data_IF_342616183556
#
_entry.id   IF_342616183556
#
_cell.length_a   1.000
_cell.length_b   1.000
_cell.length_c   1.000
_cell.angle_alpha   90.00
_cell.angle_beta   90.00
_cell.angle_gamma   90.00
#
_symmetry.space_group_name_H-M   'P 1'
#
loop_
_entity.id
_entity.type
_entity.pdbx_description
1 polymer ?
#
# COMPACT_ATOMS: atom_id res chain seq x y z
N UNK A 1 3.70 -21.93 -3.04
CA UNK A 1 2.90 -20.30 -2.92
C UNK A 1 4.33 -19.21 -3.46
N UNK A 2 3.95 -18.37 -4.04
CA UNK A 2 5.05 -17.46 -4.03
C UNK A 2 5.75 -17.20 -2.87
N UNK A 3 7.23 -16.99 -2.83
CA UNK A 3 8.00 -16.38 -1.62
C UNK A 3 7.26 -14.64 -1.56
N UNK A 4 7.01 -14.53 -0.07
CA UNK A 4 6.75 -13.03 0.35
C UNK A 4 7.33 -12.70 1.43
N UNK A 5 7.75 -11.13 1.25
CA UNK A 5 8.05 -11.03 2.58
C UNK A 5 6.87 -10.12 3.06
N UNK A 6 7.36 -9.40 4.54
CA UNK A 6 6.07 -9.15 5.37
C UNK A 6 6.90 -7.85 5.60
N UNK A 7 6.39 -6.83 5.79
CA UNK A 7 6.37 -5.32 6.38
C UNK A 7 5.78 -4.71 7.41
N UNK A 8 5.77 -4.82 8.37
CA UNK A 8 4.74 -4.58 9.26
C UNK A 8 5.01 -3.30 9.84
N UNK A 9 3.71 -1.82 9.93
CA UNK A 9 3.87 -0.67 10.20
C UNK A 9 4.13 -0.90 11.31
N UNK A 10 4.58 0.29 12.41
CA UNK A 10 5.23 0.45 14.01
C UNK A 10 4.71 1.88 13.79
N UNK A 11 3.62 2.59 14.59
CA UNK A 11 2.58 1.53 14.84
C UNK A 11 1.31 1.60 14.00
N UNK A 12 0.98 0.16 13.94
CA UNK A 12 -0.50 -0.14 13.08
C UNK A 12 -1.12 0.79 12.83
N UNK A 13 -1.49 1.42 12.01
CA UNK A 13 -3.19 2.44 11.26
C UNK A 13 -4.12 2.01 11.32
N UNK A 14 -5.14 2.81 11.97
CA UNK A 14 -6.46 2.44 12.11
C UNK A 14 -7.09 2.98 11.21
N UNK A 15 -7.42 1.98 9.96
CA UNK A 15 -8.05 2.78 8.37
C UNK A 15 -9.32 4.19 8.77
N UNK A 16 -9.85 3.96 9.99
CA UNK A 16 -10.91 4.88 10.32
C UNK A 16 -10.20 6.53 10.49
N UNK A 17 -8.95 6.75 10.46
CA UNK A 17 -8.04 7.70 11.21
C UNK A 17 -7.24 7.96 10.02
N UNK A 18 -7.25 7.52 8.78
CA UNK A 18 -6.27 7.61 7.82
C UNK A 18 -6.38 9.15 7.10
N UNK A 19 -5.05 9.44 7.14
CA UNK A 19 -4.69 10.81 6.29
C UNK A 19 -4.15 10.71 5.28
N UNK A 20 -4.28 12.23 4.55
CA UNK A 20 -3.45 11.88 3.19
C UNK A 20 -1.84 11.53 3.47
N UNK A 21 -1.37 11.84 4.21
CA UNK A 21 0.12 11.54 4.82
C UNK A 21 0.76 9.91 4.88
N UNK A 22 -0.67 9.14 5.45
CA UNK A 22 -0.42 7.61 5.81
C UNK A 22 -0.81 7.37 3.84
N UNK A 23 -1.45 7.45 3.07
CA UNK A 23 -1.02 7.15 1.64
C UNK A 23 0.60 7.79 0.60
N UNK A 24 0.55 8.52 1.53
CA UNK A 24 2.13 8.95 1.46
C UNK A 24 2.92 7.77 1.84
N UNK A 25 3.08 7.49 3.04
CA UNK A 25 3.80 6.72 3.42
C UNK A 25 3.84 5.30 2.67
N UNK A 26 2.59 5.05 2.47
CA UNK A 26 2.76 3.60 1.62
C UNK A 26 2.79 3.80 0.27
N UNK A 27 2.61 4.99 -0.70
CA UNK A 27 3.46 5.01 -1.83
C UNK A 27 4.66 5.33 -1.79
N UNK A 28 5.13 5.97 -0.65
CA UNK A 28 6.55 6.10 -0.46
C UNK A 28 7.36 4.52 -0.18
N UNK A 29 6.67 3.13 0.32
CA UNK A 29 7.13 2.24 1.18
C UNK A 29 7.57 1.09 -0.52
N UNK A 30 6.14 1.43 -1.14
CA UNK A 30 6.16 0.83 -2.23
C UNK A 30 7.00 1.10 -3.17
N UNK A 31 7.47 2.42 -3.68
CA UNK A 31 8.60 3.08 -4.25
C UNK A 31 9.97 2.07 -3.66
N UNK A 32 9.98 2.52 -2.32
CA UNK A 32 11.66 1.87 -1.96
C UNK A 32 12.03 0.15 -2.40
N UNK A 33 10.78 -0.20 -2.59
CA UNK A 33 11.00 -1.57 -2.65
C UNK A 33 10.47 -1.90 -4.10
N UNK A 34 10.37 -1.29 -5.08
CA UNK A 34 9.75 -1.34 -6.43
C UNK A 34 10.49 -2.16 -7.13
N UNK A 35 11.99 -2.42 -7.03
CA UNK A 35 12.98 -3.28 -7.86
C UNK A 35 12.86 -4.38 -7.69
N UNK A 36 13.03 -4.41 -6.29
CA UNK A 36 13.43 -5.93 -5.42
C UNK A 36 11.89 -6.96 -5.41
N UNK A 37 10.88 -6.47 -6.01
CA UNK A 37 9.65 -7.73 -5.75
C UNK A 37 9.28 -7.43 -6.99
N UNK A 38 8.48 -8.16 -7.43
CA UNK A 38 7.44 -8.52 -8.67
C UNK A 38 5.66 -7.81 -8.18
N UNK A 39 5.35 -7.83 -7.32
CA UNK A 39 4.07 -7.00 -7.13
C UNK A 39 4.23 -6.40 -5.52
N UNK A 40 2.51 -6.18 -4.96
CA UNK A 40 2.66 -5.90 -3.87
C UNK A 40 1.19 -6.09 -3.18
N UNK A 41 1.12 -6.44 -1.90
CA UNK A 41 -0.04 -6.85 -1.30
C UNK A 41 -0.35 -5.45 -0.14
N UNK A 42 -1.03 -5.32 -0.01
CA UNK A 42 -1.65 -3.75 1.41
C UNK A 42 -2.48 -4.52 2.19
N UNK A 43 -2.27 -4.84 2.90
CA UNK A 43 -2.85 -5.20 4.20
C UNK A 43 -3.85 -3.78 5.06
N UNK A 44 -5.45 -3.94 4.83
CA UNK A 44 -5.52 -2.76 4.67
C UNK A 44 -6.92 -3.04 5.70
N UNK A 45 -7.18 -1.62 6.88
CA UNK A 45 -8.86 -2.14 7.42
C UNK A 45 -9.66 -1.49 6.44
N UNK A 46 -11.02 -1.96 6.56
CA UNK A 46 -11.99 -1.70 5.57
C UNK A 46 -12.81 -0.10 5.41
N UNK A 47 -12.50 0.54 6.60
CA UNK A 47 -13.69 1.41 6.49
C UNK A 47 -13.01 2.49 5.34
N UNK A 48 -11.74 2.45 4.80
CA UNK A 48 -11.67 3.45 4.22
C UNK A 48 -10.58 3.09 2.81
N UNK A 49 -10.39 1.68 2.92
CA UNK A 49 -9.55 1.01 1.81
C UNK A 49 -9.77 1.40 0.64
N UNK A 50 -11.58 1.79 -0.03
CA UNK A 50 -11.75 2.58 -1.27
C UNK A 50 -10.76 3.51 -1.44
N UNK A 51 -10.57 4.65 -0.23
CA UNK A 51 -10.04 5.44 -0.27
C UNK A 51 -8.69 5.62 -0.70
N UNK A 52 -7.88 4.83 -0.10
CA UNK A 52 -6.47 5.06 0.08
C UNK A 52 -6.26 4.04 -1.32
N UNK A 53 -7.05 2.59 -1.83
CA UNK A 53 -6.69 2.56 -2.98
C UNK A 53 -7.07 3.46 -4.42
N UNK A 54 -8.23 4.44 -4.12
CA UNK A 54 -8.52 5.63 -5.05
C UNK A 54 -7.50 6.53 -5.35
N UNK A 55 -6.47 6.74 -3.73
CA UNK A 55 -5.41 7.76 -4.35
C UNK A 55 -4.65 7.15 -4.29
N UNK A 56 -3.76 5.86 -4.16
CA UNK A 56 -2.42 5.17 -4.49
C UNK A 56 -2.85 4.95 -6.44
N UNK A 57 -4.09 5.02 -6.78
CA UNK A 57 -4.04 4.86 -8.09
C UNK A 57 -3.80 6.12 -9.02
N UNK A 58 -3.29 6.97 -8.30
CA UNK A 58 -3.15 8.42 -8.88
C UNK A 58 -1.81 8.69 -8.50
N UNK A 59 -1.56 8.17 -7.39
CA UNK A 59 0.03 8.54 -7.35
C UNK A 59 1.26 7.54 -7.83
N UNK A 60 0.77 6.49 -7.73
CA UNK A 60 1.48 5.70 -8.94
C UNK A 60 1.44 5.89 -10.24
N UNK A 61 2.07 6.95 -10.88
CA UNK A 61 2.15 7.14 -12.26
C UNK A 61 2.55 5.76 -12.61
N UNK A 62 2.75 5.27 -13.95
CA UNK A 62 3.41 4.46 -14.55
C UNK A 62 3.83 3.02 -13.94
N UNK A 63 2.93 2.77 -13.42
CA UNK A 63 2.68 1.61 -12.40
C UNK A 63 2.91 -0.06 -13.61
N UNK A 64 3.99 -0.21 -13.49
CA UNK A 64 4.05 -1.57 -14.16
C UNK A 64 4.32 -3.19 -13.47
N UNK A 65 3.67 -2.87 -12.40
CA UNK A 65 3.77 -4.20 -11.55
C UNK A 65 2.36 -4.15 -10.46
N UNK A 66 1.71 -5.34 -10.51
CA UNK A 66 0.70 -4.93 -9.37
C UNK A 66 0.61 -5.23 -8.15
N UNK A 67 -0.27 -3.98 -7.63
CA UNK A 67 -0.66 -3.77 -5.76
C UNK A 67 -1.49 -3.88 -5.92
N UNK A 68 -1.93 -4.64 -4.98
CA UNK A 68 -3.08 -5.22 -4.29
C UNK A 68 -3.49 -4.89 -2.72
N UNK A 69 -4.76 -3.90 -2.86
CA UNK A 69 -5.51 -3.16 -1.69
C UNK A 69 -6.08 -4.84 -0.75
N UNK A 70 -6.10 -5.08 0.36
CA UNK A 70 -7.27 -6.16 1.38
C UNK A 70 -7.25 -6.21 2.35
N UNK A 71 -7.71 -6.77 2.87
CA UNK A 71 -8.49 -6.86 4.33
C UNK A 71 -8.95 -8.03 4.91
#
# INVERSE_FOLDING_TARGET
MPDFTIHEYAPLMDSSDMTPEDWQHIAADIKAHYDEYDGFVILHGTDTMAFTASALSFMLENLGKPVIVTG
#
